data_IF_424402236848
#
_entry.id   IF_424402236848
#
_cell.length_a   1.000
_cell.length_b   1.000
_cell.length_c   1.000
_cell.angle_alpha   90.00
_cell.angle_beta   90.00
_cell.angle_gamma   90.00
#
_symmetry.space_group_name_H-M   'P 1'
#
loop_
_entity.id
_entity.type
_entity.pdbx_description
1 polymer ?
#
# COMPACT_ATOMS: atom_id res chain seq x y z
N UNK A 1 7.55 -15.94 -40.07
CA UNK A 1 7.54 -15.32 -38.84
C UNK A 1 6.33 -14.91 -37.97
N UNK A 2 5.06 -14.89 -38.55
CA UNK A 2 3.91 -15.10 -37.97
C UNK A 2 3.28 -16.00 -36.68
N UNK A 3 3.92 -17.12 -37.39
CA UNK A 3 3.28 -18.28 -36.40
C UNK A 3 3.92 -18.79 -35.34
N UNK A 4 5.18 -17.86 -34.79
CA UNK A 4 6.14 -17.77 -33.84
C UNK A 4 5.33 -16.98 -32.86
N UNK A 5 4.74 -16.05 -33.31
CA UNK A 5 4.38 -14.76 -32.48
C UNK A 5 3.06 -15.11 -31.77
N UNK A 6 2.53 -15.75 -32.68
CA UNK A 6 0.52 -16.26 -32.22
C UNK A 6 0.95 -17.40 -31.55
N UNK A 7 1.78 -17.86 -31.38
CA UNK A 7 2.17 -18.99 -30.33
C UNK A 7 2.58 -18.36 -29.16
N UNK A 8 3.75 -17.53 -29.42
CA UNK A 8 3.83 -17.00 -28.12
C UNK A 8 2.89 -16.10 -27.29
N UNK A 9 1.94 -15.35 -28.19
CA UNK A 9 1.09 -14.79 -27.55
C UNK A 9 -0.10 -15.60 -26.67
N UNK A 10 -0.34 -16.50 -27.44
CA UNK A 10 -1.03 -17.71 -26.85
C UNK A 10 -0.52 -18.35 -25.37
N UNK A 11 0.67 -18.63 -25.35
CA UNK A 11 1.08 -19.52 -24.10
C UNK A 11 1.17 -18.18 -23.29
N UNK A 12 1.66 -17.08 -23.48
CA UNK A 12 1.36 -15.87 -22.11
C UNK A 12 -0.16 -15.47 -22.09
N UNK A 13 -0.98 -15.25 -22.33
CA UNK A 13 -2.06 -15.29 -22.14
C UNK A 13 -2.73 -16.56 -21.48
N UNK A 14 -2.33 -17.41 -22.07
CA UNK A 14 -2.63 -18.97 -20.95
C UNK A 14 -1.84 -19.07 -19.80
N UNK A 15 -0.56 -18.10 -19.95
CA UNK A 15 0.19 -17.99 -18.77
C UNK A 15 -0.89 -17.02 -17.67
N UNK A 16 -1.21 -16.06 -18.40
CA UNK A 16 -1.60 -14.98 -17.20
C UNK A 16 -3.22 -15.75 -16.70
N UNK A 17 -3.84 -16.67 -17.64
CA UNK A 17 -5.13 -17.08 -17.29
C UNK A 17 -4.52 -18.18 -15.98
N UNK A 18 -3.97 -19.04 -16.20
CA UNK A 18 -3.12 -19.73 -15.35
C UNK A 18 -2.94 -19.58 -13.68
N UNK A 19 -1.80 -18.33 -14.19
CA UNK A 19 -1.34 -17.17 -12.99
C UNK A 19 -2.28 -16.84 -12.09
N UNK A 20 -3.56 -16.32 -12.77
CA UNK A 20 -4.93 -15.84 -11.74
C UNK A 20 -5.53 -16.68 -11.18
N UNK A 21 -5.54 -17.69 -11.94
CA UNK A 21 -6.86 -19.17 -11.86
C UNK A 21 -6.14 -19.72 -10.58
N UNK A 22 -4.85 -19.50 -10.60
CA UNK A 22 -3.80 -20.39 -9.39
C UNK A 22 -4.25 -19.52 -7.90
N UNK A 23 -4.06 -18.30 -8.30
CA UNK A 23 -4.41 -17.28 -7.06
C UNK A 23 -5.96 -17.31 -6.79
N UNK A 24 -7.13 -17.53 -7.17
CA UNK A 24 -7.91 -17.50 -7.14
C UNK A 24 -8.18 -18.60 -6.14
N UNK A 25 -8.37 -19.82 -7.07
CA UNK A 25 -8.57 -20.98 -6.15
C UNK A 25 -7.49 -21.14 -4.88
N UNK A 26 -6.45 -20.47 -5.00
CA UNK A 26 -5.77 -20.85 -3.53
C UNK A 26 -6.43 -19.86 -2.90
N UNK A 27 -6.88 -18.99 -2.84
CA UNK A 27 -7.55 -18.08 -2.16
C UNK A 27 -6.20 -16.88 -1.51
N UNK A 28 -5.16 -16.91 -2.64
CA UNK A 28 -3.93 -15.84 -2.31
C UNK A 28 -3.14 -16.76 -1.83
N UNK A 29 -3.13 -17.51 -1.10
CA UNK A 29 -2.05 -18.48 -0.31
C UNK A 29 -1.04 -19.16 -1.43
N UNK A 30 -1.36 -19.03 -2.73
CA UNK A 30 -0.18 -19.91 -3.64
C UNK A 30 1.14 -18.68 -3.82
N UNK A 31 0.19 -17.66 -4.56
CA UNK A 31 1.36 -16.66 -5.20
C UNK A 31 1.14 -15.34 -3.94
N UNK A 32 0.37 -15.25 -3.04
CA UNK A 32 0.02 -13.92 -2.89
C UNK A 32 -0.01 -14.37 -1.15
N UNK A 33 0.70 -15.17 -0.72
CA UNK A 33 0.40 -15.00 0.65
C UNK A 33 1.01 -13.91 1.33
N UNK A 34 2.04 -13.03 1.29
CA UNK A 34 2.63 -11.86 1.95
C UNK A 34 1.40 -10.80 2.33
N UNK A 35 1.81 -10.08 3.34
CA UNK A 35 0.47 -9.26 4.15
C UNK A 35 0.34 -8.16 2.69
N UNK A 36 1.30 -7.68 2.02
CA UNK A 36 1.15 -6.61 1.13
C UNK A 36 0.06 -7.45 0.08
N UNK A 37 0.39 -7.61 -0.57
CA UNK A 37 -0.60 -8.88 -1.50
C UNK A 37 -1.67 -9.42 -1.39
N UNK A 38 -2.39 -9.36 -0.31
CA UNK A 38 -3.36 -9.83 0.66
C UNK A 38 -4.05 -8.62 1.31
N UNK A 39 -3.74 -7.44 1.63
CA UNK A 39 -3.90 -6.27 1.43
C UNK A 39 -4.59 -5.89 0.08
N UNK A 40 -3.64 -6.08 -1.21
CA UNK A 40 -3.79 -5.22 -2.54
C UNK A 40 -4.65 -6.26 -3.31
N UNK A 41 -4.60 -7.37 -3.24
CA UNK A 41 -5.87 -8.39 -3.79
C UNK A 41 -6.88 -8.91 -2.93
N UNK A 42 -8.01 -8.52 -3.28
CA UNK A 42 -9.23 -9.33 -3.07
C UNK A 42 -8.91 -10.33 -4.02
N UNK A 43 -9.93 -11.02 -3.18
CA UNK A 43 -10.44 -12.52 -4.51
C UNK A 43 -11.06 -12.59 -5.22
N UNK A 44 -12.24 -11.43 -5.59
CA UNK A 44 -12.20 -11.20 -6.67
C UNK A 44 -11.45 -10.76 -7.97
N UNK A 45 -10.73 -9.98 -7.21
CA UNK A 45 -9.57 -9.45 -8.20
C UNK A 45 -9.11 -10.54 -9.25
N UNK A 46 -8.73 -11.29 -8.39
CA UNK A 46 -7.80 -12.72 -8.93
C UNK A 46 -8.93 -13.25 -10.19
N UNK A 47 -10.18 -13.92 -10.19
CA UNK A 47 -11.69 -13.82 -10.98
C UNK A 47 -11.53 -13.28 -11.96
N UNK A 48 -11.44 -11.33 -12.16
CA UNK A 48 -11.34 -10.45 -12.44
C UNK A 48 -10.44 -10.53 -13.43
N UNK A 49 -8.82 -10.59 -12.84
CA UNK A 49 -7.68 -11.11 -13.92
C UNK A 49 -7.90 -12.29 -15.17
N UNK A 50 -8.52 -13.37 -14.67
CA UNK A 50 -8.44 -14.44 -15.11
C UNK A 50 -9.61 -14.08 -16.39
N UNK A 51 -10.64 -13.48 -15.46
CA UNK A 51 -11.30 -13.46 -17.49
C UNK A 51 -10.94 -12.47 -18.29
N UNK A 52 -10.20 -11.54 -17.46
CA UNK A 52 -9.84 -10.44 -18.60
C UNK A 52 -8.76 -11.37 -19.25
N UNK A 53 -7.98 -12.10 -19.43
CA UNK A 53 -7.21 -12.64 -20.07
C UNK A 53 -7.62 -13.83 -20.91
N UNK A 54 -8.86 -14.38 -20.38
CA UNK A 54 -9.19 -14.73 -21.57
C UNK A 54 -9.90 -13.87 -22.46
N UNK A 55 -10.49 -12.56 -21.86
CA UNK A 55 -11.00 -11.32 -23.22
C UNK A 55 -9.75 -11.32 -23.79
N UNK A 56 -8.80 -11.06 -23.07
CA UNK A 56 -7.50 -10.93 -24.22
C UNK A 56 -7.08 -11.74 -25.28
N UNK A 57 -7.21 -13.00 -24.83
CA UNK A 57 -6.96 -13.73 -25.90
C UNK A 57 -8.31 -14.27 -27.17
N UNK A 58 -9.10 -13.96 -26.87
CA UNK A 58 -10.14 -13.83 -27.40
C UNK A 58 -10.26 -13.15 -28.33
N UNK A 59 -10.14 -11.49 -27.66
CA UNK A 59 -10.44 -10.63 -28.43
C UNK A 59 -9.08 -10.39 -29.92
N UNK A 60 -8.20 -11.04 -29.57
CA UNK A 60 -6.99 -11.31 -30.29
C UNK A 60 -7.38 -12.06 -31.64
N UNK A 61 -8.25 -13.03 -31.61
CA UNK A 61 -8.59 -14.06 -32.63
C UNK A 61 -9.83 -12.72 -32.95
N UNK A 62 -10.52 -12.01 -32.90
CA UNK A 62 -11.93 -11.76 -33.30
C UNK A 62 -11.44 -10.47 -33.98
N UNK A 63 -11.09 -9.29 -33.57
CA UNK A 63 -10.93 -7.81 -33.79
C UNK A 63 -10.15 -6.64 -33.16
N UNK A 64 -9.08 -6.37 -34.29
CA UNK A 64 -8.50 -5.42 -33.36
C UNK A 64 -8.88 -4.12 -32.92
N UNK A 65 -9.79 -3.59 -32.86
CA UNK A 65 -10.62 -2.74 -32.46
C UNK A 65 -10.41 -3.02 -30.47
N UNK A 66 -11.59 -4.34 -30.69
CA UNK A 66 -11.97 -4.53 -29.43
C UNK A 66 -10.53 -5.10 -28.03
N UNK A 67 -9.57 -5.70 -29.28
CA UNK A 67 -8.30 -6.13 -28.48
C UNK A 67 -7.90 -4.61 -27.85
N UNK A 68 -7.82 -3.61 -28.90
CA UNK A 68 -6.85 -2.38 -28.51
C UNK A 68 -7.45 -1.81 -27.15
N UNK A 69 -8.95 -1.69 -26.89
CA UNK A 69 -9.77 -1.47 -25.98
C UNK A 69 -9.61 -1.81 -25.08
N UNK A 70 -9.10 -3.36 -24.62
CA UNK A 70 -8.91 -4.14 -23.73
C UNK A 70 -7.71 -3.79 -22.78
N UNK A 71 -6.38 -3.91 -23.96
CA UNK A 71 -5.29 -3.18 -23.83
C UNK A 71 -4.93 -1.91 -23.04
N UNK A 72 -5.94 -1.16 -23.74
CA UNK A 72 -5.98 0.21 -23.18
C UNK A 72 -6.06 -0.44 -21.27
N UNK A 73 -7.70 -0.69 -21.42
CA UNK A 73 -8.22 -0.69 -20.01
C UNK A 73 -7.51 -1.94 -19.16
N UNK A 74 -6.40 -2.28 -19.37
CA UNK A 74 -5.71 -3.45 -18.86
C UNK A 74 -4.51 -2.91 -18.28
N UNK A 75 -3.95 -2.17 -19.43
CA UNK A 75 -2.77 -0.94 -18.79
C UNK A 75 -2.72 0.42 -17.52
N UNK A 76 -4.50 1.09 -17.99
CA UNK A 76 -4.81 1.73 -16.85
C UNK A 76 -4.44 1.15 -15.80
N UNK A 77 -5.29 -0.32 -15.06
CA UNK A 77 -5.33 -1.23 -14.37
C UNK A 77 -3.82 -1.69 -13.59
N UNK A 78 -3.90 -2.25 -14.97
CA UNK A 78 -2.06 -2.41 -14.17
C UNK A 78 -0.78 -1.19 -13.32
N UNK A 79 -1.31 0.59 -14.67
CA UNK A 79 -0.13 1.19 -14.18
C UNK A 79 -0.97 1.62 -12.76
N UNK A 80 -2.16 1.63 -12.65
CA UNK A 80 -2.98 1.97 -10.97
C UNK A 80 -2.58 1.51 -9.67
N UNK A 81 -2.14 -0.08 -10.34
CA UNK A 81 -2.00 -1.26 -9.39
C UNK A 81 -0.61 -0.72 -8.80
N UNK A 82 0.39 -0.70 -9.77
CA UNK A 82 1.78 -0.49 -9.95
C UNK A 82 2.06 0.59 -8.80
N UNK A 83 1.14 2.02 -9.25
CA UNK A 83 1.38 3.13 -8.27
C UNK A 83 1.33 3.13 -6.76
N UNK A 84 0.21 2.21 -6.92
CA UNK A 84 -0.69 2.31 -5.45
C UNK A 84 0.74 1.49 -4.40
N UNK A 85 1.00 0.13 -4.83
CA UNK A 85 1.90 -0.26 -4.54
C UNK A 85 3.10 0.42 -4.29
N UNK A 86 3.82 1.72 -5.26
CA UNK A 86 4.79 2.67 -4.64
C UNK A 86 3.88 3.70 -4.16
N UNK A 87 2.94 4.09 -3.94
CA UNK A 87 2.31 5.31 -2.99
C UNK A 87 2.73 4.65 -1.24
N UNK A 88 1.80 3.35 -1.38
CA UNK A 88 2.16 3.08 -0.24
C UNK A 88 3.05 2.35 0.49
N UNK A 89 3.99 1.99 -0.34
CA UNK A 89 5.42 0.69 0.08
C UNK A 89 4.53 -0.63 0.61
N UNK A 90 3.80 -1.13 -0.28
CA UNK A 90 3.77 -2.23 0.02
C UNK A 90 3.28 -2.66 -1.16
N UNK A 91 5.00 -3.80 -1.63
CA UNK A 91 5.00 -4.49 -2.90
C UNK A 91 4.26 -5.56 -2.76
N UNK A 92 3.63 -6.43 -4.11
CA UNK A 92 2.80 -7.47 -4.06
C UNK A 92 3.92 -8.37 -4.95
N UNK A 93 4.74 -9.41 -5.04
CA UNK A 93 5.61 -10.13 -5.90
C UNK A 93 4.54 -10.58 -6.87
N UNK A 94 3.09 -11.42 -7.12
CA UNK A 94 2.16 -11.41 -7.30
C UNK A 94 1.89 -10.51 -8.08
N UNK A 95 1.37 -9.75 -8.16
CA UNK A 95 1.06 -8.30 -9.03
C UNK A 95 2.07 -8.17 -9.86
N UNK A 96 2.90 -7.87 -9.38
CA UNK A 96 4.16 -7.14 -10.08
C UNK A 96 4.51 -8.46 -11.34
N UNK A 97 4.35 -9.97 -10.85
CA UNK A 97 4.41 -10.98 -11.85
C UNK A 97 3.47 -10.95 -12.95
N UNK A 98 2.56 -10.79 -12.62
CA UNK A 98 1.43 -10.45 -13.25
C UNK A 98 1.37 -9.31 -14.56
N UNK A 99 1.51 -8.39 -13.89
CA UNK A 99 2.00 -6.76 -14.06
C UNK A 99 3.02 -7.07 -15.92
N UNK A 100 4.03 -7.62 -15.33
CA UNK A 100 5.33 -7.93 -15.80
C UNK A 100 4.57 -9.04 -17.08
N UNK A 101 4.09 -9.93 -16.86
CA UNK A 101 3.22 -11.22 -17.80
C UNK A 101 2.54 -10.19 -18.63
N UNK A 102 1.24 -9.70 -18.36
CA UNK A 102 0.94 -8.95 -19.22
C UNK A 102 1.80 -7.75 -19.90
N UNK A 103 2.72 -6.88 -19.33
CA UNK A 103 3.46 -6.31 -20.28
C UNK A 103 3.95 -6.67 -21.52
N UNK A 104 4.62 -8.02 -21.15
CA UNK A 104 5.26 -8.44 -21.87
C UNK A 104 4.35 -9.38 -23.36
N UNK A 105 3.22 -9.31 -22.87
CA UNK A 105 2.00 -9.93 -23.51
C UNK A 105 1.73 -8.87 -24.59
N UNK A 106 1.28 -7.22 -23.90
CA UNK A 106 1.28 -6.37 -24.92
C UNK A 106 2.47 -5.35 -25.58
N UNK A 107 3.94 -5.91 -25.56
CA UNK A 107 4.83 -5.75 -26.50
C UNK A 107 4.83 -6.65 -27.44
N UNK A 108 4.57 -7.74 -27.28
CA UNK A 108 4.45 -8.64 -27.87
C UNK A 108 3.17 -8.47 -29.03
N UNK A 109 1.94 -8.09 -28.69
CA UNK A 109 0.68 -7.69 -29.25
C UNK A 109 0.65 -6.13 -29.79
N UNK A 110 1.89 -5.78 -30.06
CA UNK A 110 1.80 -3.75 -30.28
C UNK A 110 1.52 -3.93 -31.69
N UNK A 111 1.96 -4.93 -32.88
CA UNK A 111 1.65 -4.99 -34.50
C UNK A 111 0.08 -4.52 -34.66
N UNK A 112 -0.56 -5.43 -33.70
CA UNK A 112 -1.64 -5.96 -34.07
C UNK A 112 -3.14 -5.12 -33.26
N UNK A 113 -2.29 -3.92 -32.23
CA UNK A 113 -2.87 -3.06 -31.67
C UNK A 113 -3.01 -1.62 -32.79
N UNK A 114 -4.22 -0.82 -32.28
CA UNK A 114 -4.28 0.52 -33.05
C UNK A 114 -3.32 1.40 -32.82
N UNK A 115 -2.72 2.08 -33.84
CA UNK A 115 -1.36 3.29 -33.53
C UNK A 115 -1.66 4.24 -32.05
N UNK A 116 -3.16 4.62 -31.90
CA UNK A 116 -3.61 5.16 -31.48
C UNK A 116 -3.62 4.86 -29.43
N UNK A 117 -4.26 3.66 -29.39
CA UNK A 117 -4.13 2.74 -28.55
C UNK A 117 -2.91 2.63 -28.08
N UNK A 118 -1.85 2.24 -28.72
CA UNK A 118 -0.26 2.06 -28.46
C UNK A 118 0.40 3.08 -28.46
N UNK A 119 -0.06 4.37 -28.79
CA UNK A 119 0.40 5.35 -27.89
C UNK A 119 0.04 5.66 -26.94
N UNK A 120 -0.91 5.70 -26.06
CA UNK A 120 -2.07 5.77 -24.96
C UNK A 120 -1.62 4.81 -23.87
N UNK A 121 -0.81 3.54 -24.49
CA UNK A 121 -0.46 2.73 -23.64
C UNK A 121 0.95 3.34 -22.99
N UNK A 122 1.78 3.20 -24.28
CA UNK A 122 3.30 3.91 -23.90
C UNK A 122 3.22 4.81 -23.30
N UNK A 123 2.33 6.21 -23.33
CA UNK A 123 2.49 7.12 -22.93
C UNK A 123 2.21 6.98 -21.20
N UNK A 124 1.27 6.29 -21.03
CA UNK A 124 0.96 5.92 -19.77
C UNK A 124 1.86 4.90 -19.09
N UNK A 125 2.28 4.39 -19.20
CA UNK A 125 3.44 3.55 -18.93
C UNK A 125 4.49 4.22 -18.50
N UNK A 126 5.09 5.33 -19.37
CA UNK A 126 5.74 6.16 -19.55
C UNK A 126 5.37 7.19 -18.49
N UNK A 127 4.44 7.53 -18.27
CA UNK A 127 4.02 8.40 -16.92
C UNK A 127 4.50 8.01 -15.92
N UNK A 128 3.79 6.10 -15.46
CA UNK A 128 4.00 5.54 -14.58
C UNK A 128 5.22 5.56 -13.78
N UNK A 129 6.06 5.28 -14.80
CA UNK A 129 7.31 5.09 -14.63
C UNK A 129 8.30 6.13 -14.20
N UNK A 130 7.90 7.56 -15.15
CA UNK A 130 8.39 8.29 -14.49
C UNK A 130 7.97 8.94 -13.15
N UNK A 131 6.18 8.73 -12.39
CA UNK A 131 6.14 9.08 -11.43
C UNK A 131 6.82 8.16 -10.28
N UNK A 132 7.33 6.91 -10.71
CA UNK A 132 7.63 5.89 -9.87
C UNK A 132 9.27 6.04 -9.77
N UNK A 133 9.52 6.83 -10.86
CA UNK A 133 11.26 7.09 -10.75
C UNK A 133 11.66 8.13 -10.03
N UNK A 134 10.61 9.13 -9.85
CA UNK A 134 10.38 10.52 -9.43
C UNK A 134 9.95 10.24 -7.58
N UNK A 135 9.13 9.66 -7.49
CA UNK A 135 8.47 9.37 -6.39
C UNK A 135 8.94 8.40 -5.53
N UNK A 136 9.71 7.76 -5.56
CA UNK A 136 10.80 6.58 -5.04
C UNK A 136 11.65 6.81 -4.43
N UNK A 137 12.75 7.95 -4.72
CA UNK A 137 13.57 8.91 -4.58
C UNK A 137 12.89 10.21 -3.92
N UNK A 138 12.07 10.64 -4.97
CA UNK A 138 11.88 11.74 -3.85
C UNK A 138 10.85 11.71 -2.05
N UNK A 139 10.26 10.20 -2.09
CA UNK A 139 9.81 10.00 -0.68
C UNK A 139 11.21 9.47 0.33
N UNK A 140 12.51 8.74 -0.80
CA UNK A 140 13.61 8.71 0.25
C UNK A 140 14.79 9.65 0.38
N UNK A 141 14.48 10.70 -0.39
CA UNK A 141 15.49 11.62 -0.33
C UNK A 141 14.97 13.12 -0.28
N UNK A 142 13.98 13.12 0.17
CA UNK A 142 12.78 14.11 1.09
C UNK A 142 13.23 13.42 2.30
N UNK A 143 14.60 13.23 2.68
CA UNK A 143 14.85 13.55 4.23
C UNK A 143 13.54 14.16 4.61
N UNK A 144 12.87 13.81 5.65
CA UNK A 144 12.45 14.37 6.59
C UNK A 144 12.61 15.37 6.87
N UNK A 145 11.81 17.03 6.10
CA UNK A 145 12.44 18.46 6.29
C UNK A 145 13.50 18.72 7.34
N UNK A 146 14.60 19.56 7.14
CA UNK A 146 15.92 18.92 7.99
C UNK A 146 15.14 19.82 9.62
N UNK A 147 14.27 20.15 9.85
CA UNK A 147 13.13 20.51 11.01
C UNK A 147 11.83 20.90 11.14
N UNK A 148 11.29 19.50 11.05
CA UNK A 148 9.93 19.02 10.66
C UNK A 148 9.31 17.73 12.38
N UNK A 149 9.21 17.96 13.18
CA UNK A 149 8.74 17.20 14.27
C UNK A 149 7.80 15.82 13.71
N UNK A 150 8.89 14.89 12.74
CA UNK A 150 7.94 13.79 12.13
C UNK A 150 8.45 12.87 13.47
N UNK A 151 8.31 12.65 14.56
CA UNK A 151 9.03 11.85 16.09
C UNK A 151 8.70 10.67 15.38
N UNK A 152 9.84 10.67 14.75
CA UNK A 152 10.87 8.86 14.77
C UNK A 152 10.39 7.92 16.65
N UNK A 153 9.78 7.04 15.84
CA UNK A 153 9.51 5.96 17.42
C UNK A 153 10.67 6.25 18.62
N UNK A 154 11.08 6.75 19.09
CA UNK A 154 12.10 6.78 19.77
C UNK A 154 12.22 5.63 21.26
N UNK A 155 12.54 5.31 21.48
CA UNK A 155 13.19 4.68 22.75
C UNK A 155 12.75 5.23 24.34
N UNK A 156 12.03 6.30 24.16
CA UNK A 156 11.82 7.08 25.20
C UNK A 156 10.62 6.63 26.55
N UNK A 157 11.13 6.12 27.26
CA UNK A 157 10.62 5.49 28.44
C UNK A 157 8.93 5.79 28.93
N UNK A 158 8.82 6.47 28.53
CA UNK A 158 7.54 7.54 28.80
C UNK A 158 6.50 7.41 27.76
N UNK A 159 6.88 7.09 26.56
CA UNK A 159 5.92 7.96 25.17
C UNK A 159 4.85 6.18 24.71
N UNK A 160 4.01 6.17 24.66
CA UNK A 160 2.95 5.10 24.05
C UNK A 160 3.01 5.55 22.91
N UNK A 161 3.29 4.40 21.83
CA UNK A 161 2.88 5.08 20.13
C UNK A 161 1.95 4.10 19.67
N UNK A 162 0.93 4.15 19.45
CA UNK A 162 -0.31 4.02 19.07
C UNK A 162 -0.32 3.72 17.62
N UNK A 163 -0.42 2.78 16.63
CA UNK A 163 -0.45 2.76 15.45
C UNK A 163 -2.52 2.43 15.06
N UNK A 164 -2.67 2.57 14.10
CA UNK A 164 -4.36 3.10 13.84
C UNK A 164 -4.06 3.13 12.20
N UNK A 165 -4.95 2.45 11.15
CA UNK A 165 -5.81 2.74 10.37
C UNK A 165 -7.31 3.22 10.30
N UNK A 166 -7.55 4.35 9.78
CA UNK A 166 -8.79 4.95 9.57
C UNK A 166 -9.75 4.22 9.50
N UNK A 167 -9.44 3.42 8.44
CA UNK A 167 -10.68 2.59 7.87
C UNK A 167 -10.97 0.93 9.29
N UNK A 168 -10.08 0.93 10.09
CA UNK A 168 -10.37 -0.29 11.31
C UNK A 168 -11.27 -0.11 12.14
N UNK A 169 -12.45 -0.97 12.04
CA UNK A 169 -13.73 -0.49 13.37
C UNK A 169 -12.84 -0.54 14.80
N UNK A 170 -12.03 -1.78 15.05
CA UNK A 170 -11.38 -1.80 16.47
C UNK A 170 -10.46 -0.78 16.46
N UNK A 171 -10.01 -0.15 15.87
CA UNK A 171 -9.20 1.57 15.78
C UNK A 171 -9.91 2.43 16.00
N UNK A 172 -11.06 2.30 15.54
CA UNK A 172 -11.81 3.20 16.23
C UNK A 172 -12.38 3.18 17.62
N UNK A 173 -12.81 2.22 18.04
CA UNK A 173 -12.85 1.63 19.69
C UNK A 173 -11.81 1.94 20.34
N UNK A 174 -10.85 1.80 20.05
CA UNK A 174 -9.27 2.11 20.64
C UNK A 174 -8.94 3.39 21.29
N UNK A 175 -9.38 4.48 19.73
CA UNK A 175 -9.36 5.90 19.68
C UNK A 175 -10.62 6.55 20.39
N UNK A 176 -11.57 5.94 20.51
CA UNK A 176 -12.83 6.63 21.02
C UNK A 176 -12.65 6.25 22.93
N UNK A 177 -12.03 5.30 23.33
CA UNK A 177 -11.60 5.23 24.52
C UNK A 177 -10.67 5.83 24.84
N UNK A 178 -9.25 6.45 24.34
CA UNK A 178 -8.12 7.64 24.58
C UNK A 178 -8.71 8.67 24.50
N UNK A 179 -9.88 9.47 23.71
CA UNK A 179 -10.28 10.54 23.93
C UNK A 179 -10.75 10.82 25.34
N UNK A 180 -11.77 9.60 25.71
CA UNK A 180 -12.11 9.61 27.50
C UNK A 180 -10.79 9.81 28.39
N UNK A 181 -9.90 9.51 28.05
CA UNK A 181 -8.66 9.77 28.71
C UNK A 181 -7.61 10.88 29.19
N UNK A 182 -7.94 11.08 30.76
CA UNK A 182 -6.84 12.61 30.76
C UNK A 182 -5.57 12.29 30.70
N UNK A 183 -4.76 11.35 30.42
CA UNK A 183 -3.81 11.03 30.01
C UNK A 183 -3.22 11.20 28.35
N UNK A 184 -3.92 10.89 27.58
CA UNK A 184 -4.38 10.86 26.15
C UNK A 184 -3.14 12.14 25.49
N UNK A 185 -1.99 12.78 26.26
CA UNK A 185 -1.15 13.40 25.63
C UNK A 185 -0.18 12.75 25.63
N UNK A 186 0.38 11.50 26.52
CA UNK A 186 1.47 10.38 26.80
C UNK A 186 1.43 9.44 25.38
N UNK A 187 0.19 9.46 24.66
CA UNK A 187 0.04 8.65 23.30
C UNK A 187 0.73 9.27 22.05
N UNK A 188 1.17 8.82 21.39
CA UNK A 188 1.68 9.47 19.69
C UNK A 188 1.15 8.43 19.26
N UNK A 189 -0.24 9.37 18.02
CA UNK A 189 -1.04 8.75 17.20
C UNK A 189 -0.31 9.00 15.97
N UNK A 190 0.04 7.07 16.02
CA UNK A 190 1.45 6.99 14.29
C UNK A 190 0.29 6.11 13.39
N UNK A 191 -0.49 6.86 12.62
CA UNK A 191 -1.45 6.76 11.16
C UNK A 191 -0.65 5.62 10.31
N UNK A 192 -1.69 4.51 9.57
CA UNK A 192 -1.47 3.57 8.75
C UNK A 192 -2.45 3.63 7.81
N UNK A 193 -2.00 3.37 6.54
CA UNK A 193 -3.16 3.18 5.75
C UNK A 193 -2.89 1.71 4.73
N UNK A 194 -3.57 1.28 4.45
CA UNK A 194 -3.31 0.04 3.58
C UNK A 194 -3.86 0.22 1.94
N UNK A 195 -4.87 1.17 2.04
CA UNK A 195 -5.44 1.36 1.11
C UNK A 195 -5.08 3.02 0.64
N UNK A 196 -5.36 3.85 -0.61
CA UNK A 196 -5.22 5.13 -1.16
C UNK A 196 -6.76 5.44 -0.76
N UNK A 197 -7.68 4.89 -0.05
CA UNK A 197 -9.03 5.30 0.22
C UNK A 197 -8.66 5.53 1.76
N UNK A 198 -8.05 4.58 2.30
CA UNK A 198 -7.42 4.74 4.00
C UNK A 198 -7.05 6.48 3.72
N UNK A 199 -5.91 6.66 2.62
CA UNK A 199 -5.41 7.72 3.15
C UNK A 199 -6.06 8.58 2.90
N UNK A 200 -6.87 8.99 1.59
CA UNK A 200 -7.72 10.20 1.47
C UNK A 200 -8.86 10.65 2.63
N UNK A 201 -9.13 9.03 3.36
CA UNK A 201 -9.92 9.80 4.69
C UNK A 201 -8.98 10.76 5.39
N UNK A 202 -7.72 10.06 5.51
CA UNK A 202 -6.59 10.71 6.85
C UNK A 202 -6.17 12.05 6.32
N UNK A 203 -6.40 12.36 4.85
CA UNK A 203 -6.18 13.49 4.58
C UNK A 203 -7.69 14.27 4.98
N UNK A 204 -9.14 13.98 4.65
CA UNK A 204 -10.00 14.43 4.83
C UNK A 204 -10.17 14.95 6.38
N UNK A 205 -9.66 14.10 7.41
CA UNK A 205 -9.54 14.14 8.57
C UNK A 205 -8.76 14.99 9.13
N UNK A 206 -7.50 14.99 8.51
CA UNK A 206 -6.27 15.98 8.88
C UNK A 206 -5.87 17.40 8.73
N UNK A 207 -6.77 17.23 7.02
CA UNK A 207 -6.48 18.46 6.13
C UNK A 207 -7.49 19.56 6.04
N UNK A 208 -8.46 19.06 6.93
CA UNK A 208 -9.36 19.87 6.68
C UNK A 208 -9.41 21.52 7.47
N UNK A 209 -8.09 22.36 7.95
CA UNK A 209 -7.81 23.46 8.02
C UNK A 209 -6.83 23.78 6.27
N UNK A 210 -6.79 22.99 5.98
CA UNK A 210 -5.97 23.70 4.59
C UNK A 210 -7.17 24.06 3.32
N UNK A 211 -7.26 25.12 3.39
CA UNK A 211 -8.08 25.90 2.39
C UNK A 211 -7.54 26.12 1.28
N UNK A 212 -6.38 26.49 0.97
CA UNK A 212 -5.40 26.94 -0.32
C UNK A 212 -5.38 24.99 -1.40
N UNK A 213 -5.42 25.22 -2.58
CA UNK A 213 -4.99 24.01 -3.09
C UNK A 213 -3.46 23.46 -3.40
N UNK A 214 -2.52 24.69 -2.79
CA UNK A 214 -0.93 24.22 -2.96
C UNK A 214 -1.17 23.42 -1.13
N UNK A 215 -1.49 24.08 -0.26
CA UNK A 215 -1.42 23.40 1.19
C UNK A 215 -2.11 21.79 0.82
N UNK A 216 -3.38 21.74 0.48
CA UNK A 216 -3.84 20.58 0.47
C UNK A 216 -2.64 19.60 -0.51
N UNK A 217 -2.35 19.79 -1.27
CA UNK A 217 -1.43 19.55 -1.76
C UNK A 217 0.04 18.99 -0.88
N UNK A 218 0.80 19.28 0.06
CA UNK A 218 1.43 19.48 0.67
C UNK A 218 1.21 18.32 1.51
N UNK A 219 -0.25 18.64 1.73
CA UNK A 219 -0.40 17.59 3.50
C UNK A 219 -0.95 16.46 3.03
N UNK A 220 -1.44 16.18 1.70
CA UNK A 220 -1.98 14.86 1.54
C UNK A 220 -0.37 14.38 0.94
N UNK A 221 0.50 14.96 0.25
CA UNK A 221 2.35 14.45 0.07
C UNK A 221 2.82 14.08 1.66
N UNK A 222 2.73 14.91 2.35
CA UNK A 222 2.95 14.57 4.00
C UNK A 222 2.38 13.36 4.65
N UNK A 223 0.93 13.50 4.66
CA UNK A 223 0.37 11.96 4.64
C UNK A 223 0.99 11.30 4.05
N UNK A 224 1.35 10.76 3.00
CA UNK A 224 1.47 9.83 2.23
C UNK A 224 2.65 9.26 2.57
N UNK A 225 4.10 10.62 2.65
CA UNK A 225 4.91 10.57 3.23
C UNK A 225 5.16 9.39 4.93
N UNK A 226 4.37 9.58 5.85
CA UNK A 226 4.29 9.15 6.88
C UNK A 226 3.67 7.86 6.57
N UNK A 227 2.04 7.58 6.23
CA UNK A 227 1.63 6.31 6.06
C UNK A 227 2.94 5.43 4.92
N UNK A 228 3.55 5.90 4.00
CA UNK A 228 4.54 5.27 3.97
C UNK A 228 5.87 4.49 4.39
N UNK A 229 5.99 5.30 5.53
CA UNK A 229 6.94 5.19 6.64
C UNK A 229 6.39 3.94 7.56
N UNK A 230 5.29 4.23 8.10
CA UNK A 230 4.85 3.46 8.69
C UNK A 230 4.30 1.72 7.90
N UNK A 231 3.95 1.71 6.93
CA UNK A 231 3.56 0.65 5.76
C UNK A 231 5.36 -0.17 5.78
N UNK A 232 6.34 0.59 5.95
CA UNK A 232 7.87 0.23 5.87
C UNK A 232 7.92 -0.24 7.05
N UNK A 233 7.76 0.59 8.62
CA UNK A 233 7.82 -0.52 9.44
C UNK A 233 7.03 -1.42 9.78
N UNK A 234 5.68 -1.57 9.45
CA UNK A 234 5.02 -3.26 9.27
C UNK A 234 5.68 -4.02 8.71
N UNK A 235 5.86 -3.91 7.44
CA UNK A 235 6.55 -4.69 6.64
C UNK A 235 7.92 -5.31 7.47
N UNK A 236 9.02 -4.50 7.71
CA UNK A 236 10.16 -4.91 8.44
C UNK A 236 9.99 -5.49 9.48
N UNK A 237 8.85 -5.29 10.31
CA UNK A 237 8.70 -6.14 11.89
C UNK A 237 7.91 -7.00 11.86
N UNK A 238 7.39 -7.32 10.60
CA UNK A 238 6.38 -8.25 10.06
C UNK A 238 5.04 -8.26 11.37
N UNK A 239 5.01 -6.97 11.45
CA UNK A 239 3.35 -6.27 12.01
C UNK A 239 2.38 -6.60 10.98
N UNK A 240 1.29 -7.25 11.23
CA UNK A 240 -0.12 -8.12 10.39
C UNK A 240 -1.32 -7.12 10.59
N UNK A 241 -1.76 -6.14 11.34
CA UNK A 241 -2.51 -6.62 11.74
C UNK A 241 -2.95 -4.64 12.76
N UNK A 242 -3.65 -3.85 12.64
CA UNK A 242 -3.62 -2.84 13.29
C UNK A 242 -5.17 -3.22 14.15
N UNK A 243 -5.23 -2.39 15.23
CA UNK A 243 -4.12 -1.93 15.56
C UNK A 243 -3.15 -2.53 16.62
N UNK A 244 -2.15 -1.50 16.93
CA UNK A 244 -0.86 -2.20 17.61
C UNK A 244 0.10 -0.78 18.37
N UNK A 245 0.69 -1.23 19.38
CA UNK A 245 1.22 -0.50 20.36
C UNK A 245 2.70 -0.32 20.56
N UNK A 246 3.65 0.32 20.53
CA UNK A 246 5.25 0.30 20.67
C UNK A 246 5.33 1.10 21.96
N UNK A 247 5.66 0.51 22.84
CA UNK A 247 5.91 0.62 24.00
C UNK A 247 7.17 0.48 24.47
N UNK A 248 8.05 0.78 25.03
CA UNK A 248 9.62 0.49 25.42
C UNK A 248 10.14 -0.97 24.87
N UNK A 249 9.98 -0.76 23.28
CA UNK A 249 10.44 -1.66 22.26
C UNK A 249 9.27 -3.29 22.31
N UNK A 250 8.54 -2.97 22.79
CA UNK A 250 7.47 -4.07 23.03
C UNK A 250 6.26 -3.50 21.75
N UNK A 251 6.33 -4.67 20.98
CA UNK A 251 4.76 -4.27 20.06
C UNK A 251 3.70 -5.54 20.47
N UNK A 252 3.01 -4.17 21.02
CA UNK A 252 1.18 -5.21 21.01
C UNK A 252 0.06 -4.83 20.28
N UNK A 253 -0.15 -6.17 19.22
CA UNK A 253 -1.28 -6.14 18.49
C UNK A 253 -2.65 -6.60 19.05
N UNK A 254 -3.62 -5.72 17.77
CA UNK A 254 -5.02 -6.93 17.63
C UNK A 254 -5.99 -6.16 19.31
N UNK A 255 -6.35 -7.85 19.87
CA UNK A 255 -7.63 -7.19 20.97
C UNK A 255 -6.59 -7.20 22.14
N UNK A 256 -5.47 -7.74 22.61
CA UNK A 256 -4.82 -6.84 23.74
C UNK A 256 -4.30 -5.30 24.30
N UNK A 257 -4.65 -4.41 22.98
CA UNK A 257 -4.14 -3.39 22.97
C UNK A 257 -5.26 -2.42 23.94
N UNK A 258 -6.28 -2.70 23.72
CA UNK A 258 -7.25 -1.96 24.85
C UNK A 258 -6.75 -2.12 26.16
N UNK A 259 -6.56 -2.98 26.84
CA UNK A 259 -6.11 -3.87 28.21
C UNK A 259 -4.61 -3.57 28.45
N UNK A 260 -3.42 -3.19 27.67
CA UNK A 260 -2.34 -2.80 27.45
C UNK A 260 -2.28 -1.23 28.12
N UNK A 261 -2.73 -0.86 26.91
CA UNK A 261 -3.23 0.68 27.27
C UNK A 261 -3.54 1.19 28.33
N UNK A 262 -4.42 0.49 28.75
CA UNK A 262 -4.87 0.78 30.07
C UNK A 262 -3.77 0.83 31.48
N UNK A 263 -3.31 -0.64 31.21
CA UNK A 263 -2.39 -0.81 32.45
C UNK A 263 -1.27 0.01 32.04
N UNK A 264 -0.74 0.78 30.92
CA UNK A 264 0.61 1.94 30.98
C UNK A 264 -0.34 3.18 31.34
N UNK A 265 -1.70 3.50 31.22
CA UNK A 265 -1.99 4.51 31.39
C UNK A 265 -2.49 4.65 32.65
N UNK A 266 -3.21 3.90 32.99
CA UNK A 266 -3.64 4.37 34.48
C UNK A 266 -2.63 3.40 35.46
N UNK A 267 -1.67 2.85 35.50
CA UNK A 267 -0.88 2.67 36.51
C UNK A 267 0.71 3.27 36.25
N UNK A 268 1.41 4.22 36.84
CA UNK A 268 3.08 4.56 36.69
C UNK A 268 3.96 3.60 37.23
N UNK A 269 3.38 2.21 37.78
CA UNK A 269 4.52 1.57 38.03
C UNK A 269 4.00 0.39 37.92
N UNK A 270 5.30 -0.71 37.48
CA UNK A 270 5.98 -1.80 37.64
C UNK A 270 6.48 -2.28 36.37
N UNK A 271 7.74 -2.18 36.33
CA UNK A 271 8.79 -2.95 35.34
C UNK A 271 8.40 -4.83 35.42
N UNK A 272 7.47 -4.83 34.72
CA UNK A 272 7.30 -6.21 34.08
C UNK A 272 8.37 -7.30 33.39
N UNK A 273 8.94 -8.00 33.51
CA UNK A 273 10.44 -9.07 33.21
C UNK A 273 10.39 -8.13 32.33
N UNK A 274 11.56 -7.97 31.53
CA UNK A 274 12.09 -7.90 30.00
C UNK A 274 12.41 -8.75 29.81
N UNK A 275 11.46 -9.16 28.53
CA UNK A 275 11.98 -10.06 27.69
C UNK A 275 12.29 -8.55 26.96
N UNK A 276 13.24 -8.35 26.34
CA UNK A 276 13.75 -7.02 25.51
C UNK A 276 13.57 -8.07 23.85
N UNK A 277 12.42 -7.62 23.63
CA UNK A 277 12.89 -7.54 22.21
C UNK A 277 13.64 -6.68 21.67
N UNK A 278 15.07 -6.49 21.47
CA UNK A 278 15.72 -5.90 20.67
C UNK A 278 14.93 -5.36 19.38
N UNK A 279 14.48 -3.98 19.11
CA UNK A 279 14.46 -3.10 18.17
C UNK A 279 15.62 -2.58 17.64
N UNK A 280 16.28 -2.87 16.60
CA UNK A 280 17.57 -1.90 16.26
C UNK A 280 17.33 -0.55 16.56
N UNK A 281 18.14 0.20 17.07
CA UNK A 281 18.10 1.59 17.70
C UNK A 281 17.58 2.60 16.35
N UNK A 282 17.31 1.84 14.93
CA UNK A 282 16.89 2.76 13.99
C UNK A 282 15.52 3.07 13.93
N UNK A 283 14.94 4.24 14.29
CA UNK A 283 13.89 5.15 14.21
C UNK A 283 12.85 4.20 13.00
N UNK A 284 11.33 3.90 13.36
CA UNK A 284 11.24 3.45 11.65
C UNK A 284 9.74 3.44 11.62
N UNK A 285 9.04 4.35 12.24
CA UNK A 285 7.93 4.91 12.02
C UNK A 285 7.28 6.26 12.29
N UNK A 286 6.31 7.50 11.96
CA UNK A 286 6.02 8.55 11.99
C UNK A 286 4.82 8.72 12.22
N UNK A 287 4.59 9.50 13.39
CA UNK A 287 3.29 9.84 13.95
C UNK A 287 2.46 11.71 14.09
N UNK A 288 2.67 12.15 13.01
CA UNK A 288 2.43 13.32 12.67
C UNK A 288 1.86 13.82 11.66
N UNK A 289 0.96 14.14 11.44
CA UNK A 289 0.39 14.55 10.09
C UNK A 289 -0.47 15.67 10.41
N UNK A 290 0.44 16.49 10.67
CA UNK A 290 -0.45 17.95 10.23
C UNK A 290 0.97 18.93 9.68
N UNK A 291 0.30 19.10 8.09
CA UNK A 291 1.85 20.50 7.56
C UNK A 291 0.68 21.75 7.41
N UNK A 292 -0.15 21.96 7.78
CA UNK A 292 -0.08 22.78 8.17
C UNK A 292 0.00 24.42 8.70
N UNK A 293 0.18 23.48 9.62
CA UNK A 293 0.56 24.44 10.99
C UNK A 293 2.30 24.65 10.93
#
# INVERSE_FOLDING_TARGET
MMGKRQGALTVLGVLLIAYAFANAIGGGKMLCDSFSCRVMQKPALWWAGAFYAGGLLWAHRLARKVLSGLVVVGMVVECALVLTQVLLNLYCPACLGYTALFVLWVFLAGRDIFPLARKAVWGGAAVTLGVVVLVAPLTRTMCACFESPFATVNADEQVVYLFFEPTCTHCHDVLEMLEKMAVKDRVRLCPEAWSLTSVWQLVQDHCETCTQWPQRLKCLVSTLAVVRANNAFCWERGVLSAPFVVHQGRIVTGAEVPGYLLSVLENPLTGLDTQELFLPLESGGSCTVNACD
#
